data_IF_018125176462
#
_entry.id   IF_018125176462
#
_cell.length_a   1.000
_cell.length_b   1.000
_cell.length_c   1.000
_cell.angle_alpha   90.00
_cell.angle_beta   90.00
_cell.angle_gamma   90.00
#
_symmetry.space_group_name_H-M   'P 1'
#
loop_
_entity.id
_entity.type
_entity.pdbx_description
1 polymer ?
#
# COMPACT_ATOMS: atom_id res chain seq x y z
N UNK A 1 13.17 58.46 22.00
CA UNK A 1 13.49 57.63 22.69
C UNK A 1 12.62 55.98 22.53
N UNK A 2 13.18 55.32 21.50
CA UNK A 2 12.50 53.95 21.78
C UNK A 2 12.84 52.95 22.67
N UNK A 3 11.33 52.58 23.34
CA UNK A 3 11.19 51.65 24.49
C UNK A 3 11.76 50.11 24.13
N UNK A 4 12.99 49.72 24.61
CA UNK A 4 13.85 48.39 24.51
C UNK A 4 12.59 47.49 24.81
N UNK A 5 12.77 46.17 23.94
CA UNK A 5 11.81 45.01 23.96
C UNK A 5 12.44 44.52 25.17
N UNK A 6 11.70 43.87 26.30
CA UNK A 6 12.92 43.11 27.51
C UNK A 6 12.68 41.83 26.79
N UNK A 7 14.23 41.09 27.54
CA UNK A 7 14.82 39.77 26.89
C UNK A 7 14.37 38.55 27.13
N UNK A 8 14.07 37.47 26.83
CA UNK A 8 13.81 36.20 26.73
C UNK A 8 14.12 35.87 28.29
N UNK A 9 15.30 36.34 29.02
CA UNK A 9 14.99 35.61 30.33
C UNK A 9 14.18 36.43 31.10
N UNK A 10 13.56 37.59 31.36
CA UNK A 10 12.67 38.49 32.09
C UNK A 10 11.15 37.81 31.73
N UNK A 11 11.12 37.53 30.53
CA UNK A 11 9.63 36.63 30.36
C UNK A 11 9.52 35.04 30.97
N UNK A 12 10.68 34.71 30.95
CA UNK A 12 11.09 33.29 31.66
C UNK A 12 10.75 33.39 33.23
N UNK A 13 11.27 34.04 33.88
CA UNK A 13 11.24 34.27 35.23
C UNK A 13 9.60 34.62 35.49
N UNK A 14 9.10 35.40 34.84
CA UNK A 14 7.52 36.41 35.10
C UNK A 14 6.85 34.76 34.88
N UNK A 15 7.04 34.29 34.08
CA UNK A 15 5.83 32.95 34.19
C UNK A 15 6.41 32.11 34.71
N UNK A 16 7.88 31.71 35.33
CA UNK A 16 7.76 30.79 36.35
C UNK A 16 7.39 31.78 38.08
N UNK A 17 7.30 32.53 38.18
CA UNK A 17 6.74 32.93 39.38
C UNK A 17 5.04 32.79 39.16
N UNK A 18 4.12 32.38 38.03
CA UNK A 18 2.48 32.42 38.18
C UNK A 18 2.63 30.61 37.99
N UNK A 19 3.36 30.25 38.52
CA UNK A 19 3.27 28.23 38.03
C UNK A 19 2.83 28.38 40.05
N UNK A 20 3.57 29.08 41.36
CA UNK A 20 3.87 28.03 42.23
C UNK A 20 2.39 28.54 42.88
N UNK A 21 1.07 29.15 42.68
CA UNK A 21 0.20 28.67 43.17
C UNK A 21 -1.17 28.37 42.84
N UNK A 22 -1.08 27.12 42.34
CA UNK A 22 -1.75 26.22 41.56
C UNK A 22 -2.25 24.57 42.48
N UNK A 23 -2.29 25.17 43.92
CA UNK A 23 -2.59 24.10 44.71
C UNK A 23 -4.53 24.09 45.27
N UNK A 24 -4.98 24.12 44.29
CA UNK A 24 -6.24 24.00 44.52
C UNK A 24 -7.32 23.97 43.13
N UNK A 25 -7.24 23.59 42.00
CA UNK A 25 -8.12 23.32 41.19
C UNK A 25 -8.88 21.90 41.14
N UNK A 26 -10.05 22.02 41.79
CA UNK A 26 -10.96 21.11 42.10
C UNK A 26 -11.27 20.21 40.43
N UNK A 27 -11.14 19.19 40.26
CA UNK A 27 -11.20 18.33 39.19
C UNK A 27 -12.80 18.39 38.95
N UNK A 28 -13.22 18.44 37.45
CA UNK A 28 -14.54 18.69 37.38
C UNK A 28 -15.22 17.21 37.64
N UNK A 29 -16.19 17.52 38.16
CA UNK A 29 -17.10 16.13 38.35
C UNK A 29 -16.86 15.08 37.26
N UNK A 30 -16.82 14.01 37.12
CA UNK A 30 -16.61 12.89 36.35
C UNK A 30 -17.85 12.51 35.55
N UNK A 31 -18.99 13.17 35.74
CA UNK A 31 -20.18 13.18 34.41
C UNK A 31 -19.65 14.49 33.44
N UNK A 32 -18.85 15.64 34.34
CA UNK A 32 -18.53 16.24 32.99
C UNK A 32 -17.66 16.07 32.10
N UNK A 33 -16.61 15.56 32.58
CA UNK A 33 -15.55 15.55 32.03
C UNK A 33 -16.19 13.99 30.91
N UNK A 34 -17.62 12.87 30.90
CA UNK A 34 -17.85 11.97 30.38
C UNK A 34 -18.84 12.84 29.01
N UNK A 35 -19.70 13.95 30.03
CA UNK A 35 -20.55 14.64 28.83
C UNK A 35 -19.34 15.08 27.54
N UNK A 36 -18.51 15.90 27.88
CA UNK A 36 -17.33 16.30 27.00
C UNK A 36 -16.96 15.24 26.25
N UNK A 37 -16.76 14.12 26.73
CA UNK A 37 -16.05 13.02 25.83
C UNK A 37 -16.97 12.66 24.81
N UNK A 38 -18.39 12.86 25.29
CA UNK A 38 -19.06 11.88 23.84
C UNK A 38 -19.51 13.07 23.08
N UNK A 39 -19.61 13.89 23.16
CA UNK A 39 -20.05 15.84 22.86
C UNK A 39 -18.84 15.24 21.69
N UNK A 40 -17.74 15.61 22.03
CA UNK A 40 -16.31 15.54 21.46
C UNK A 40 -16.15 14.48 20.20
N UNK A 41 -16.92 13.05 20.92
CA UNK A 41 -16.59 12.34 19.86
C UNK A 41 -18.11 12.15 18.61
N UNK A 42 -18.76 13.09 19.41
CA UNK A 42 -20.43 13.09 18.43
C UNK A 42 -19.75 14.19 17.16
N UNK A 43 -18.44 15.29 17.54
CA UNK A 43 -18.18 16.35 16.44
C UNK A 43 -17.68 15.84 15.64
N UNK A 44 -16.34 14.15 16.48
CA UNK A 44 -15.50 13.70 15.03
C UNK A 44 -16.13 13.30 14.48
N UNK A 45 -17.44 12.16 15.04
CA UNK A 45 -18.38 11.64 13.92
C UNK A 45 -19.08 12.44 12.81
N UNK A 46 -19.44 13.23 13.24
CA UNK A 46 -20.07 14.23 12.05
C UNK A 46 -19.19 14.96 11.43
N UNK A 47 -17.99 15.36 11.70
CA UNK A 47 -16.78 15.68 10.95
C UNK A 47 -16.31 14.28 9.62
N UNK A 48 -16.26 13.27 10.55
CA UNK A 48 -16.12 12.02 9.56
C UNK A 48 -17.05 11.70 8.35
N UNK A 49 -18.72 12.08 8.81
CA UNK A 49 -19.49 12.27 7.99
C UNK A 49 -19.45 12.91 6.75
N UNK A 50 -19.31 14.36 7.36
CA UNK A 50 -19.15 15.18 6.40
C UNK A 50 -18.01 15.29 5.19
N UNK A 51 -16.74 15.01 5.45
CA UNK A 51 -15.48 14.32 4.77
C UNK A 51 -15.94 13.45 3.76
N UNK A 52 -16.40 12.15 4.32
CA UNK A 52 -17.37 11.07 3.28
C UNK A 52 -18.27 11.42 2.32
N UNK A 53 -19.01 12.65 2.72
CA UNK A 53 -19.82 13.13 2.18
C UNK A 53 -19.77 14.04 0.57
N UNK A 54 -18.33 15.00 1.50
CA UNK A 54 -17.64 15.68 0.57
C UNK A 54 -16.66 14.96 -0.10
N UNK A 55 -16.26 13.64 -0.46
CA UNK A 55 -15.67 12.99 -0.96
C UNK A 55 -16.24 12.23 -1.93
N UNK A 56 -17.29 11.95 -1.88
CA UNK A 56 -18.31 11.42 -2.54
C UNK A 56 -19.45 12.14 -3.71
N UNK A 57 -19.12 13.68 -2.85
CA UNK A 57 -19.86 14.91 -3.71
C UNK A 57 -18.55 15.34 -5.02
N UNK A 58 -17.46 15.34 -4.49
CA UNK A 58 -16.08 15.67 -5.22
C UNK A 58 -16.17 14.44 -6.63
N UNK A 59 -16.12 13.02 -6.20
CA UNK A 59 -15.91 11.83 -7.16
C UNK A 59 -17.07 12.04 -8.06
N UNK A 60 -18.79 12.43 -7.58
CA UNK A 60 -19.14 12.72 -9.01
C UNK A 60 -19.61 14.10 -9.32
N UNK A 61 -18.92 15.65 -8.84
CA UNK A 61 -18.15 16.56 -9.59
C UNK A 61 -17.10 15.98 -10.94
N UNK A 62 -16.35 15.04 -10.60
CA UNK A 62 -14.82 14.74 -11.76
C UNK A 62 -15.37 13.59 -12.17
N UNK A 63 -16.72 13.11 -11.87
CA UNK A 63 -17.06 12.52 -13.15
C UNK A 63 -18.07 13.14 -13.73
N UNK A 64 -18.68 14.19 -13.67
CA UNK A 64 -19.88 15.12 -14.15
C UNK A 64 -18.86 15.63 -14.91
N UNK A 65 -18.05 16.45 -14.78
CA UNK A 65 -17.30 17.44 -15.31
C UNK A 65 -16.40 17.24 -16.14
N UNK A 66 -15.87 15.97 -16.63
CA UNK A 66 -15.45 14.89 -17.81
C UNK A 66 -16.33 14.47 -18.65
N UNK A 67 -17.84 14.59 -18.05
CA UNK A 67 -18.62 13.77 -18.92
C UNK A 67 -19.49 15.52 -19.85
N UNK A 68 -19.32 16.24 -19.22
CA UNK A 68 -20.31 17.57 -19.93
C UNK A 68 -18.98 18.52 -20.95
N UNK A 69 -17.80 18.09 -20.61
CA UNK A 69 -16.85 18.98 -21.56
C UNK A 69 -16.86 18.84 -23.20
N UNK A 70 -17.68 18.47 -23.34
CA UNK A 70 -17.61 17.22 -25.23
C UNK A 70 -19.02 18.28 -25.74
N UNK A 71 -18.71 19.18 -26.62
CA UNK A 71 -19.44 19.66 -27.18
C UNK A 71 -20.45 19.42 -27.72
N UNK A 72 -21.16 20.08 -27.93
CA UNK A 72 -22.98 19.52 -27.91
C UNK A 72 -23.46 19.21 -29.16
N UNK A 73 -22.25 18.49 -30.37
CA UNK A 73 -22.64 18.40 -31.80
C UNK A 73 -22.00 16.97 -32.47
N UNK A 74 -21.32 16.34 -31.53
CA UNK A 74 -21.08 15.32 -32.18
C UNK A 74 -21.79 14.21 -31.15
N UNK A 75 -22.58 13.44 -31.37
CA UNK A 75 -23.40 12.18 -31.02
C UNK A 75 -22.55 10.77 -30.77
N UNK A 76 -21.21 10.92 -30.44
CA UNK A 76 -20.01 10.29 -29.71
C UNK A 76 -21.14 9.03 -28.94
N UNK A 77 -21.26 7.82 -29.23
CA UNK A 77 -22.77 7.05 -28.37
C UNK A 77 -21.21 7.11 -26.55
N UNK A 78 -21.97 7.57 -25.91
CA UNK A 78 -21.01 7.54 -24.55
C UNK A 78 -21.14 5.98 -24.29
N UNK A 79 -19.96 5.65 -24.58
CA UNK A 79 -19.56 3.81 -24.39
C UNK A 79 -19.48 4.33 -22.85
N UNK A 80 -19.75 3.61 -21.80
CA UNK A 80 -19.79 3.67 -20.47
C UNK A 80 -18.54 2.65 -20.47
N UNK A 81 -17.31 3.31 -20.52
CA UNK A 81 -15.89 2.90 -19.78
C UNK A 81 -16.10 2.23 -18.35
N UNK A 82 -15.94 0.94 -18.50
CA UNK A 82 -15.27 -0.01 -17.40
C UNK A 82 -14.20 0.36 -16.89
N UNK A 83 -13.67 1.27 -17.10
CA UNK A 83 -12.61 1.27 -16.46
C UNK A 83 -12.29 2.87 -16.21
N UNK A 84 -11.46 3.33 -15.46
CA UNK A 84 -11.32 5.16 -14.72
C UNK A 84 -10.07 5.32 -15.26
N UNK A 85 -10.38 6.28 -16.27
CA UNK A 85 -9.11 6.98 -17.09
C UNK A 85 -7.42 7.07 -16.51
N UNK A 86 -6.36 6.87 -16.86
CA UNK A 86 -5.27 6.40 -16.09
C UNK A 86 -4.86 8.46 -15.56
N UNK A 87 -5.23 8.86 -15.96
CA UNK A 87 -5.32 10.46 -15.16
C UNK A 87 -6.55 10.67 -14.06
N UNK A 88 -7.21 10.25 -14.09
CA UNK A 88 -8.34 10.16 -12.77
C UNK A 88 -7.55 9.33 -12.18
N UNK A 89 -7.78 7.77 -12.42
CA UNK A 89 -6.88 6.70 -11.43
C UNK A 89 -5.74 7.33 -10.80
N UNK A 90 -4.95 7.92 -11.26
CA UNK A 90 -3.88 8.69 -10.68
C UNK A 90 -3.93 9.75 -9.78
N UNK A 91 -5.24 10.67 -9.87
CA UNK A 91 -5.79 11.65 -9.08
C UNK A 91 -6.50 11.06 -7.99
N UNK A 92 -7.17 9.33 -8.20
CA UNK A 92 -7.92 9.50 -6.75
C UNK A 92 -6.56 8.38 -6.04
N UNK A 93 -5.42 8.45 -6.35
CA UNK A 93 -4.04 7.87 -5.88
C UNK A 93 -3.90 8.72 -4.80
N UNK A 94 -4.00 9.86 -4.61
CA UNK A 94 -3.75 11.23 -3.72
C UNK A 94 -4.49 11.45 -3.06
N UNK A 95 -5.67 10.53 -2.62
CA UNK A 95 -6.94 10.92 -1.64
C UNK A 95 -6.58 8.98 -1.12
N UNK A 96 -6.49 8.07 -2.45
CA UNK A 96 -6.30 6.79 -1.05
C UNK A 96 -4.94 6.97 -0.27
N UNK A 97 -3.82 7.75 -0.98
CA UNK A 97 -2.86 7.81 -0.30
C UNK A 97 -2.65 9.01 0.87
N UNK A 98 -3.54 9.80 1.06
CA UNK A 98 -4.08 10.35 1.94
C UNK A 98 -4.62 9.74 3.33
N UNK A 99 -6.22 8.85 2.76
CA UNK A 99 -6.31 8.28 3.68
C UNK A 99 -5.81 7.49 4.70
N UNK A 100 -5.08 6.52 3.56
CA UNK A 100 -4.24 5.39 4.05
C UNK A 100 -3.20 5.85 5.47
N UNK A 101 -2.39 7.16 4.63
CA UNK A 101 -1.63 8.11 5.86
C UNK A 101 -2.11 8.15 7.01
N UNK A 102 -3.25 8.78 7.18
CA UNK A 102 -3.97 9.09 8.12
C UNK A 102 -4.86 8.66 9.18
N UNK A 103 -4.26 7.02 8.84
CA UNK A 103 -5.58 5.55 9.99
C UNK A 103 -4.94 5.94 11.05
N UNK A 104 -5.76 6.10 12.11
CA UNK A 104 -5.18 5.28 13.50
C UNK A 104 -4.86 4.04 13.17
N UNK A 105 -3.26 4.25 14.12
CA UNK A 105 -2.32 3.43 13.81
C UNK A 105 -2.80 2.01 14.35
N UNK A 106 -3.26 1.84 15.75
CA UNK A 106 -4.25 0.44 15.26
C UNK A 106 -5.03 -0.36 14.40
N UNK A 107 -5.76 0.98 13.74
CA UNK A 107 -6.76 0.67 12.47
C UNK A 107 -5.51 0.05 11.28
N UNK A 108 -4.60 0.22 10.86
CA UNK A 108 -2.93 0.54 9.98
C UNK A 108 -2.95 -0.98 10.09
N UNK A 109 -2.13 -1.18 11.65
CA UNK A 109 -1.88 -2.43 12.02
C UNK A 109 -2.74 -3.48 12.01
N UNK A 110 -3.87 -3.73 12.65
CA UNK A 110 -4.41 -4.62 11.73
C UNK A 110 -5.05 -4.85 10.31
N UNK A 111 -5.23 -3.76 9.72
CA UNK A 111 -5.37 -4.32 8.05
C UNK A 111 -4.05 -4.52 7.63
N UNK A 112 -3.45 -4.51 8.58
CA UNK A 112 -1.35 -5.03 7.74
C UNK A 112 -1.53 -6.66 8.22
N UNK A 113 -1.77 -6.97 9.03
CA UNK A 113 -1.69 -8.17 10.10
C UNK A 113 -2.84 -8.61 8.80
N UNK A 114 -4.03 -8.36 8.42
CA UNK A 114 -4.48 -9.33 7.76
C UNK A 114 -3.93 -9.23 6.38
N UNK A 115 -3.58 -8.38 5.74
CA UNK A 115 -3.24 -8.59 4.39
C UNK A 115 -1.90 -9.40 4.49
N UNK A 116 -0.83 -9.44 5.90
CA UNK A 116 0.18 -10.48 5.71
C UNK A 116 -0.46 -11.78 5.10
N UNK A 117 -2.00 -12.10 6.49
CA UNK A 117 -2.18 -13.46 6.29
C UNK A 117 -2.92 -13.63 5.02
N UNK A 118 -3.73 -12.54 4.90
CA UNK A 118 -4.41 -12.75 3.32
C UNK A 118 -3.78 -13.58 1.96
N UNK A 119 -1.94 -12.89 2.00
CA UNK A 119 -1.36 -13.17 1.17
C UNK A 119 -0.54 -14.59 1.20
N UNK A 120 -0.76 -14.44 2.38
CA UNK A 120 0.18 -15.96 2.85
C UNK A 120 -0.88 -17.07 2.52
N UNK A 121 -2.44 -17.03 2.20
CA UNK A 121 -3.00 -17.63 1.96
C UNK A 121 -2.63 -18.50 0.08
N UNK A 122 -2.62 -17.07 -0.28
CA UNK A 122 -1.83 -17.72 -1.50
C UNK A 122 -0.62 -18.40 -1.74
N UNK A 123 0.34 -18.35 -0.95
CA UNK A 123 1.70 -18.93 -1.01
C UNK A 123 1.17 -20.21 -0.32
N UNK A 124 0.29 -20.55 0.64
CA UNK A 124 -0.01 -21.77 0.93
C UNK A 124 -0.51 -22.84 -0.54
N UNK A 125 -1.35 -22.35 -0.85
CA UNK A 125 -2.57 -22.82 -2.02
C UNK A 125 -1.09 -22.88 -2.88
N UNK A 126 -0.20 -22.47 -3.32
CA UNK A 126 0.74 -22.16 -4.70
C UNK A 126 1.63 -23.09 -4.11
N UNK A 127 2.03 -23.47 -3.03
CA UNK A 127 2.90 -24.46 -2.91
C UNK A 127 2.19 -26.02 -2.59
N UNK A 128 1.14 -26.03 -1.90
CA UNK A 128 0.32 -27.33 -2.43
C UNK A 128 -0.30 -27.60 -3.94
N UNK A 129 -0.43 -26.85 -4.69
CA UNK A 129 -0.90 -26.81 -5.67
C UNK A 129 0.14 -27.28 -7.11
N UNK A 130 1.03 -26.42 -7.18
CA UNK A 130 2.28 -26.12 -7.84
C UNK A 130 3.55 -26.93 -7.54
N UNK A 131 3.69 -27.35 -6.19
CA UNK A 131 4.79 -28.33 -6.14
C UNK A 131 4.21 -29.65 -6.36
N UNK A 132 2.85 -30.07 -6.02
CA UNK A 132 2.40 -31.31 -6.68
C UNK A 132 2.91 -31.64 -8.33
N UNK A 133 3.13 -30.64 -9.30
CA UNK A 133 3.57 -30.74 -10.55
C UNK A 133 4.98 -31.17 -10.91
N UNK A 134 5.36 -32.33 -11.77
CA UNK A 134 6.25 -32.75 -11.56
C UNK A 134 7.87 -31.27 -12.16
N UNK A 135 9.03 -31.97 -11.39
CA UNK A 135 9.91 -30.69 -11.93
C UNK A 135 10.54 -30.69 -13.41
N UNK A 136 9.75 -31.78 -14.60
CA UNK A 136 10.35 -31.77 -16.35
C UNK A 136 9.35 -30.55 -16.40
N UNK A 137 7.72 -30.52 -15.80
CA UNK A 137 7.46 -29.48 -16.60
C UNK A 137 7.54 -28.05 -16.00
N UNK A 138 8.52 -27.33 -15.99
CA UNK A 138 8.60 -26.19 -15.19
C UNK A 138 8.13 -25.14 -15.28
N UNK A 139 7.60 -24.80 -17.16
CA UNK A 139 6.83 -23.69 -17.27
C UNK A 139 5.22 -23.69 -16.23
N UNK A 140 5.04 -25.13 -16.74
CA UNK A 140 3.76 -25.58 -16.31
C UNK A 140 3.73 -24.78 -15.04
N UNK A 141 4.93 -26.08 -14.14
CA UNK A 141 4.70 -25.41 -12.54
C UNK A 141 4.71 -23.78 -11.79
N UNK A 142 5.21 -23.15 -13.23
CA UNK A 142 5.42 -21.84 -12.82
C UNK A 142 4.41 -21.36 -12.78
N UNK A 143 3.27 -21.49 -13.92
CA UNK A 143 2.13 -21.03 -14.34
C UNK A 143 1.18 -21.61 -13.24
N UNK A 144 0.76 -22.21 -12.84
CA UNK A 144 -0.07 -22.90 -11.76
C UNK A 144 0.60 -22.51 -10.34
N UNK A 145 1.64 -22.06 -10.16
CA UNK A 145 2.20 -21.75 -8.95
C UNK A 145 1.90 -20.19 -8.72
N UNK A 146 2.06 -19.30 -10.50
CA UNK A 146 1.78 -18.17 -10.09
C UNK A 146 0.01 -17.93 -10.19
N UNK A 147 -0.61 -18.72 -10.70
CA UNK A 147 -2.00 -18.60 -10.63
C UNK A 147 -2.62 -18.42 -9.93
N UNK A 148 -2.29 -19.23 -8.86
CA UNK A 148 -2.72 -19.70 -7.30
C UNK A 148 -2.12 -18.85 -6.34
N UNK A 149 -0.64 -18.31 -6.81
CA UNK A 149 -0.17 -17.08 -5.80
C UNK A 149 -1.15 -16.07 -5.72
N UNK A 150 -1.55 -15.59 -6.70
CA UNK A 150 -2.34 -14.15 -7.55
C UNK A 150 -3.93 -14.46 -6.36
N UNK A 151 -4.16 -15.50 -5.67
CA UNK A 151 -5.42 -15.49 -4.92
C UNK A 151 -4.96 -14.90 -3.09
N UNK A 152 -4.21 -14.58 -3.23
CA UNK A 152 -3.55 -13.82 -2.09
C UNK A 152 -3.58 -12.44 -2.27
N UNK A 153 -3.00 -11.93 -3.30
CA UNK A 153 -3.58 -10.26 -3.78
C UNK A 153 -4.98 -9.89 -3.73
N UNK A 154 -5.70 -10.88 -4.56
CA UNK A 154 -7.04 -10.77 -4.69
C UNK A 154 -7.16 -10.24 -3.61
N UNK A 155 -7.62 -10.99 -2.25
CA UNK A 155 -7.85 -11.42 -1.35
C UNK A 155 -7.33 -9.81 -0.79
N UNK A 156 -6.12 -9.86 -0.57
CA UNK A 156 -5.75 -8.76 -0.07
C UNK A 156 -6.42 -6.89 -0.29
N UNK A 157 -6.42 -7.43 -1.83
CA UNK A 157 -7.35 -5.99 -2.90
C UNK A 157 -8.98 -6.17 -2.15
N UNK A 158 -9.47 -7.10 -2.13
CA UNK A 158 -11.04 -6.67 -2.23
C UNK A 158 -11.54 -6.60 -0.42
N UNK A 159 -10.32 -7.71 0.38
CA UNK A 159 -11.19 -7.40 1.66
C UNK A 159 -10.29 -6.07 2.22
N UNK A 160 -9.51 -4.92 1.53
CA UNK A 160 -9.12 -3.75 1.94
C UNK A 160 -8.18 -4.07 2.95
N UNK A 161 -7.19 -4.46 2.84
CA UNK A 161 -5.77 -5.19 3.23
C UNK A 161 -4.99 -4.18 2.99
N UNK A 162 -4.10 -3.74 4.05
CA UNK A 162 -2.74 -2.79 4.24
C UNK A 162 -1.64 -3.66 3.62
N UNK A 163 -0.87 -3.40 2.66
CA UNK A 163 -0.37 -3.82 2.10
C UNK A 163 1.10 -3.53 1.81
N UNK A 164 2.31 -3.76 2.22
CA UNK A 164 3.47 -2.59 2.13
C UNK A 164 4.17 -2.44 0.52
N UNK A 165 4.08 -3.66 -0.06
CA UNK A 165 4.95 -3.59 -1.42
C UNK A 165 3.04 -2.50 -2.43
N UNK A 166 2.04 -2.59 -2.07
CA UNK A 166 1.15 -1.48 -2.79
C UNK A 166 1.30 -0.22 -2.33
N UNK A 167 1.57 -0.08 -0.88
CA UNK A 167 1.99 1.61 -0.37
C UNK A 167 2.87 1.89 -0.86
N UNK A 168 4.16 1.25 -1.84
CA UNK A 168 5.80 1.62 -2.47
C UNK A 168 5.08 2.36 -3.48
N UNK A 169 3.72 2.50 -4.15
CA UNK A 169 3.46 3.23 -5.22
C UNK A 169 2.45 4.09 -4.77
N UNK A 170 1.16 4.07 -3.85
CA UNK A 170 -0.11 4.44 -3.65
C UNK A 170 -0.06 5.50 -2.72
N UNK A 171 1.08 4.93 -1.84
CA UNK A 171 1.73 6.99 -1.11
C UNK A 171 2.21 8.03 -1.85
N UNK A 172 3.08 7.59 -3.17
CA UNK A 172 3.49 8.72 -3.41
C UNK A 172 2.96 9.92 -3.82
N UNK A 173 2.07 9.62 -5.05
CA UNK A 173 1.15 10.69 -5.27
C UNK A 173 0.85 11.76 -4.30
N UNK A 174 -0.05 11.61 -3.35
CA UNK A 174 -0.32 11.88 -1.96
C UNK A 174 0.61 12.98 -1.61
N UNK A 175 1.71 11.90 -1.35
CA UNK A 175 3.11 12.40 -0.57
C UNK A 175 3.46 13.96 -1.34
N UNK A 176 3.60 13.55 -2.82
CA UNK A 176 4.16 14.66 -3.69
C UNK A 176 3.40 15.81 -3.57
N UNK A 177 2.05 15.48 -3.73
CA UNK A 177 1.28 16.88 -3.45
C UNK A 177 1.30 17.59 -2.23
N UNK A 178 2.21 16.78 -1.50
CA UNK A 178 1.85 17.18 0.09
C UNK A 178 0.72 17.06 0.77
N UNK A 179 0.05 16.14 0.46
CA UNK A 179 -1.21 16.04 1.68
C UNK A 179 -1.08 15.36 2.69
N UNK A 180 0.34 15.01 3.08
CA UNK A 180 0.42 14.82 4.28
C UNK A 180 2.01 14.54 4.74
N UNK A 181 2.57 14.26 6.02
CA UNK A 181 3.65 14.79 6.30
C UNK A 181 4.89 13.97 5.81
N UNK A 182 6.01 13.94 5.93
CA UNK A 182 6.79 13.19 5.45
C UNK A 182 7.25 12.07 6.89
N UNK A 183 6.60 12.16 7.76
CA UNK A 183 6.85 11.09 9.28
C UNK A 183 5.64 10.33 8.92
N UNK A 184 4.23 10.84 8.64
CA UNK A 184 3.02 9.92 7.97
C UNK A 184 3.21 9.04 6.82
N UNK A 185 4.32 9.33 6.01
CA UNK A 185 4.63 8.35 4.98
C UNK A 185 5.43 7.26 5.45
N UNK A 186 6.05 7.61 6.19
CA UNK A 186 7.75 6.72 6.85
C UNK A 186 6.87 5.96 8.00
N UNK A 187 5.96 6.27 8.63
CA UNK A 187 5.30 5.89 9.28
C UNK A 187 4.25 4.27 9.22
N UNK A 188 3.38 5.12 7.62
CA UNK A 188 2.75 4.06 7.20
C UNK A 188 3.57 2.70 7.00
N UNK A 189 4.72 3.06 6.41
CA UNK A 189 5.76 1.91 5.54
C UNK A 189 6.15 0.86 6.64
N UNK A 190 6.37 2.02 7.54
CA UNK A 190 6.90 1.35 9.06
C UNK A 190 5.63 0.01 9.69
N UNK A 191 5.09 0.33 10.07
CA UNK A 191 3.51 -0.08 10.84
C UNK A 191 3.19 -1.23 9.77
N UNK A 192 2.77 -0.99 8.70
CA UNK A 192 2.16 -2.10 7.35
C UNK A 192 3.53 -3.02 7.37
N UNK A 193 4.68 -2.67 7.15
CA UNK A 193 5.75 -3.95 7.27
C UNK A 193 5.73 -4.74 8.01
N UNK A 194 5.65 -4.51 9.69
CA UNK A 194 5.92 -4.95 10.60
C UNK A 194 4.29 -5.85 10.47
N UNK A 195 2.89 -5.13 10.69
CA UNK A 195 1.94 -5.96 10.48
C UNK A 195 2.01 -7.32 9.44
N UNK A 196 2.47 -6.65 8.11
CA UNK A 196 2.22 -7.94 6.94
C UNK A 196 3.35 -8.84 7.63
N UNK A 197 4.36 -8.92 8.05
CA UNK A 197 5.44 -10.23 8.68
C UNK A 197 4.71 -10.94 10.00
N UNK A 198 4.02 -9.99 11.01
CA UNK A 198 3.40 -10.57 12.25
C UNK A 198 1.84 -11.58 11.41
N UNK A 199 1.85 -11.12 10.36
CA UNK A 199 0.65 -11.88 9.54
C UNK A 199 1.03 -13.19 8.60
N UNK A 200 1.80 -12.89 7.77
CA UNK A 200 2.66 -13.73 7.60
C UNK A 200 3.31 -14.79 8.12
N UNK A 201 4.00 -14.74 9.40
CA UNK A 201 4.42 -15.31 10.24
C UNK A 201 3.28 -16.07 10.92
N UNK A 202 2.02 -15.72 11.18
CA UNK A 202 1.06 -16.17 11.86
C UNK A 202 0.36 -17.29 11.11
N UNK A 203 0.42 -16.76 9.60
CA UNK A 203 -0.12 -17.94 8.95
C UNK A 203 1.09 -19.26 8.57
N UNK A 204 1.92 -18.97 8.55
CA UNK A 204 3.11 -19.86 8.50
C UNK A 204 3.29 -20.79 9.97
N UNK A 205 3.05 -20.26 10.85
CA UNK A 205 3.07 -20.97 11.85
C UNK A 205 1.93 -22.07 12.25
N UNK A 206 0.91 -21.32 12.28
CA UNK A 206 -0.71 -22.02 11.98
C UNK A 206 -1.56 -22.88 11.06
N UNK A 207 -1.26 -22.18 9.33
CA UNK A 207 -1.99 -23.28 8.93
C UNK A 207 -0.38 -23.88 8.10
N UNK A 208 0.49 -23.42 8.02
CA UNK A 208 1.59 -24.25 7.41
C UNK A 208 2.54 -25.30 8.31
N UNK A 209 2.75 -25.00 9.23
CA UNK A 209 3.38 -25.86 10.35
C UNK A 209 2.27 -26.54 11.12
N UNK A 210 1.89 -26.26 11.72
CA UNK A 210 0.87 -26.97 12.99
C UNK A 210 -0.24 -27.39 12.24
N UNK A 211 -0.85 -27.66 11.48
CA UNK A 211 -1.87 -28.30 10.60
C UNK A 211 -0.93 -29.47 9.68
N UNK A 212 0.22 -29.45 9.59
CA UNK A 212 1.10 -29.99 9.19
C UNK A 212 0.70 -30.41 7.28
N UNK A 213 0.88 -29.98 6.46
CA UNK A 213 0.52 -29.98 5.06
C UNK A 213 1.45 -30.13 4.36
N UNK A 214 2.44 -29.95 4.63
CA UNK A 214 3.54 -30.13 4.28
C UNK A 214 4.92 -31.15 4.71
N UNK A 215 4.38 -32.36 5.86
CA UNK A 215 5.40 -33.29 5.61
C UNK A 215 5.63 -34.42 5.23
N UNK A 216 4.81 -34.67 4.33
CA UNK A 216 5.11 -35.61 3.01
C UNK A 216 6.36 -35.70 2.90
N UNK A 217 7.44 -36.25 2.18
CA UNK A 217 8.80 -36.34 2.20
C UNK A 217 8.72 -35.32 0.89
N UNK A 218 8.12 -35.19 -0.39
CA UNK A 218 7.95 -34.43 -1.53
C UNK A 218 7.55 -33.09 -0.92
N UNK A 219 6.67 -32.83 -0.59
CA UNK A 219 6.28 -30.96 -0.22
C UNK A 219 7.61 -30.79 0.91
N UNK A 220 7.80 -31.78 2.12
CA UNK A 220 8.95 -31.32 3.36
C UNK A 220 10.53 -30.10 2.12
N UNK A 221 10.73 -31.10 1.11
CA UNK A 221 12.21 -31.12 0.29
C UNK A 221 11.65 -29.62 -0.51
N UNK A 222 10.35 -29.49 -1.07
CA UNK A 222 10.20 -28.24 -1.90
C UNK A 222 10.22 -26.93 -0.74
N UNK A 223 9.27 -26.90 0.09
CA UNK A 223 8.98 -25.97 0.95
C UNK A 223 10.74 -25.23 1.74
N UNK A 224 11.48 -26.75 2.49
CA UNK A 224 13.17 -26.11 2.23
C UNK A 224 13.59 -25.84 0.88
N UNK A 225 13.34 -25.98 0.40
CA UNK A 225 14.57 -26.03 -1.33
C UNK A 225 13.91 -24.27 -1.46
N UNK A 226 13.36 -23.91 -1.18
CA UNK A 226 12.60 -22.56 -1.91
C UNK A 226 12.76 -21.56 -0.93
N UNK A 227 12.81 -21.73 0.75
CA UNK A 227 14.01 -21.01 1.27
C UNK A 227 15.16 -20.61 1.37
N UNK A 228 15.50 -21.93 0.84
CA UNK A 228 17.58 -22.24 0.78
C UNK A 228 17.94 -21.09 -0.75
N UNK A 229 17.15 -21.45 -1.30
CA UNK A 229 17.62 -20.84 -3.09
C UNK A 229 17.29 -19.29 -2.73
N UNK A 230 16.13 -18.91 -1.95
CA UNK A 230 15.67 -17.37 -1.76
C UNK A 230 16.78 -16.98 -0.88
N UNK A 231 17.57 -17.52 -0.17
CA UNK A 231 18.51 -16.87 0.78
C UNK A 231 19.64 -17.14 0.13
N UNK A 232 20.15 -18.15 -0.57
CA UNK A 232 21.34 -17.99 -1.36
C UNK A 232 21.52 -17.23 -2.58
N UNK A 233 20.45 -16.39 -2.92
CA UNK A 233 20.43 -15.69 -4.18
C UNK A 233 21.59 -14.21 -3.72
N UNK A 234 21.93 -13.70 -4.78
CA UNK A 234 23.01 -13.01 -4.57
C UNK A 234 22.39 -11.82 -4.42
N UNK A 235 23.13 -10.50 -3.21
CA UNK A 235 22.33 -9.62 -3.01
C UNK A 235 21.78 -8.68 -3.53
N UNK A 236 22.67 -8.50 -4.82
CA UNK A 236 22.56 -7.75 -5.88
C UNK A 236 21.24 -8.27 -6.70
N UNK A 237 21.40 -9.35 -7.00
CA UNK A 237 20.10 -9.86 -7.77
C UNK A 237 18.58 -9.97 -6.91
N UNK A 238 19.03 -10.63 -5.52
CA UNK A 238 17.48 -10.20 -5.04
C UNK A 238 16.94 -8.77 -4.61
N UNK A 239 18.13 -7.67 -4.75
CA UNK A 239 17.63 -6.24 -5.07
C UNK A 239 16.76 -5.59 -6.33
N UNK A 240 17.32 -6.57 -7.32
CA UNK A 240 17.23 -6.36 -8.96
C UNK A 240 15.66 -6.96 -9.54
N UNK A 241 15.72 -7.92 -8.21
CA UNK A 241 14.31 -8.63 -8.35
C UNK A 241 13.04 -8.73 -7.91
N UNK A 242 13.71 -7.53 -6.39
CA UNK A 242 12.67 -7.17 -5.76
C UNK A 242 12.12 -5.76 -6.66
N UNK A 243 13.24 -5.16 -7.48
CA UNK A 243 12.56 -3.75 -8.00
C UNK A 243 11.72 -4.48 -9.14
N UNK A 244 11.94 -5.03 -10.02
CA UNK A 244 11.10 -5.99 -10.87
C UNK A 244 9.25 -6.11 -10.26
N UNK A 245 9.93 -7.14 -9.43
CA UNK A 245 8.43 -7.64 -8.90
C UNK A 245 7.82 -6.62 -8.57
N UNK A 246 8.12 -5.03 -7.46
CA UNK A 246 7.07 -4.22 -7.22
C UNK A 246 6.71 -3.08 -8.04
N UNK A 247 7.32 -3.25 -8.91
CA UNK A 247 7.07 -2.06 -10.16
C UNK A 247 5.58 -3.33 -10.91
N UNK A 248 5.61 -4.53 -10.96
CA UNK A 248 4.44 -5.37 -11.75
C UNK A 248 3.56 -5.44 -10.52
N UNK A 249 3.80 -5.26 -9.58
CA UNK A 249 2.80 -5.73 -7.97
C UNK A 249 2.13 -4.79 -7.89
N UNK A 250 2.73 -3.70 -8.12
CA UNK A 250 2.33 -1.86 -8.22
C UNK A 250 1.30 -1.29 -9.68
N UNK A 251 1.37 -2.29 -10.57
CA UNK A 251 0.94 -2.35 -11.86
C UNK A 251 -0.17 -2.95 -11.53
N UNK A 252 -0.51 -4.46 -10.72
CA UNK A 252 -1.33 -4.87 -10.74
C UNK A 252 -2.38 -4.17 -9.75
N UNK A 253 -2.33 -3.37 -8.49
CA UNK A 253 -3.18 -2.67 -7.72
C UNK A 253 -3.41 -1.46 -8.42
N UNK A 254 -2.94 -0.75 -9.22
CA UNK A 254 -3.13 0.28 -9.59
C UNK A 254 -3.80 0.57 -10.83
N UNK A 255 -4.00 -0.68 -11.79
CA UNK A 255 -4.90 -1.57 -12.44
C UNK A 255 -6.16 -2.00 -12.26
N UNK A 256 -6.10 -2.69 -10.76
CA UNK A 256 -7.26 -3.05 -10.13
C UNK A 256 -7.73 -1.39 -9.55
N UNK A 257 -7.54 -1.02 -9.33
CA UNK A 257 -8.16 0.35 -8.55
C UNK A 257 -9.15 1.32 -9.98
N UNK A 258 -7.86 1.68 -11.17
CA UNK A 258 -9.36 1.58 -12.34
C UNK A 258 -10.36 0.90 -12.70
N UNK A 259 -10.36 -0.73 -12.57
CA UNK A 259 -11.11 -1.07 -12.45
C UNK A 259 -12.53 -0.74 -11.83
N UNK A 260 -13.87 -1.07 -12.78
CA UNK A 260 -14.83 -0.97 -11.88
C UNK A 260 -15.53 -1.59 -11.70
N UNK A 261 -15.91 -2.89 -12.34
CA UNK A 261 -16.09 -4.14 -11.87
C UNK A 261 -15.19 -5.33 -11.06
N UNK A 262 -15.90 -6.42 -10.25
CA UNK A 262 -15.21 -7.19 -9.42
C UNK A 262 -14.14 -8.08 -10.83
N UNK A 263 -14.59 -8.48 -11.54
CA UNK A 263 -14.06 -9.53 -12.32
C UNK A 263 -12.50 -9.20 -13.06
N UNK A 264 -12.69 -7.90 -13.82
CA UNK A 264 -11.66 -7.59 -14.17
C UNK A 264 -10.50 -6.93 -13.05
N UNK A 265 -11.20 -6.52 -11.29
CA UNK A 265 -10.12 -6.52 -10.91
C UNK A 265 -9.66 -7.79 -10.57
N UNK A 266 -10.08 -8.88 -10.71
CA UNK A 266 -9.53 -10.06 -10.57
C UNK A 266 -8.70 -10.71 -11.21
N UNK A 267 -9.26 -10.74 -12.43
CA UNK A 267 -8.30 -10.54 -14.16
C UNK A 267 -7.03 -10.31 -13.75
N UNK A 268 -6.96 -8.91 -13.74
CA UNK A 268 -5.96 -8.13 -13.78
C UNK A 268 -4.96 -8.12 -12.92
N UNK A 269 -5.08 -8.30 -11.81
CA UNK A 269 -4.37 -9.37 -10.38
C UNK A 269 -3.55 -9.86 -10.77
N UNK A 270 -4.38 -11.41 -11.42
CA UNK A 270 -3.88 -12.66 -11.25
C UNK A 270 -2.88 -12.55 -12.54
N UNK A 271 -3.36 -11.86 -13.83
CA UNK A 271 -2.28 -11.69 -14.88
C UNK A 271 -0.49 -11.28 -14.18
N UNK A 272 -1.02 -10.48 -13.93
CA UNK A 272 0.33 -9.48 -13.04
C UNK A 272 0.83 -10.49 -11.79
N UNK A 273 0.09 -11.08 -11.25
CA UNK A 273 0.85 -12.06 -10.33
C UNK A 273 1.27 -13.50 -10.85
N UNK A 274 0.80 -13.72 -11.82
CA UNK A 274 1.54 -14.93 -12.66
C UNK A 274 2.39 -14.44 -13.33
N UNK A 275 2.71 -12.89 -13.74
CA UNK A 275 3.64 -12.91 -14.55
C UNK A 275 5.12 -12.58 -13.68
N UNK A 276 4.91 -11.79 -12.36
CA UNK A 276 6.07 -11.72 -11.72
C UNK A 276 6.63 -12.70 -10.94
N UNK A 277 5.97 -13.74 -10.50
CA UNK A 277 6.01 -15.10 -10.11
C UNK A 277 6.47 -16.24 -10.85
N UNK A 278 6.13 -16.18 -12.69
CA UNK A 278 7.04 -17.02 -13.37
C UNK A 278 8.43 -16.52 -13.80
N UNK A 279 8.13 -15.00 -13.35
CA UNK A 279 10.06 -14.53 -13.58
C UNK A 279 10.67 -14.40 -12.84
N UNK A 280 10.56 -15.63 -11.69
CA UNK A 280 10.81 -15.82 -10.22
C UNK A 280 11.44 -14.48 -9.76
N UNK A 281 10.47 -13.19 -9.70
CA UNK A 281 10.81 -11.56 -8.92
C UNK A 281 10.47 -12.09 -7.17
N UNK A 282 10.82 -11.54 -6.73
CA UNK A 282 11.26 -11.33 -5.39
C UNK A 282 10.26 -10.32 -4.68
N UNK A 283 9.35 -10.70 -3.69
CA UNK A 283 7.96 -10.20 -3.02
C UNK A 283 8.61 -9.95 -1.75
N UNK A 284 8.94 -9.24 -0.72
CA UNK A 284 9.27 -9.15 0.46
C UNK A 284 8.36 -9.87 1.38
N UNK A 285 6.72 -9.67 1.30
CA UNK A 285 6.21 -9.98 1.46
C UNK A 285 5.31 -11.34 1.71
N UNK A 286 5.72 -11.80 0.41
CA UNK A 286 5.36 -12.95 -0.08
C UNK A 286 6.46 -14.15 0.46
N UNK A 287 8.10 -13.38 0.89
CA UNK A 287 8.73 -13.81 1.37
C UNK A 287 9.23 -14.33 2.87
N UNK A 288 8.23 -13.03 3.44
CA UNK A 288 7.86 -13.00 5.05
C UNK A 288 7.68 -14.61 4.96
N UNK A 289 6.23 -14.82 4.54
CA UNK A 289 5.46 -16.23 4.75
C UNK A 289 6.32 -17.34 4.16
N UNK A 290 6.98 -17.13 2.85
CA UNK A 290 7.87 -18.43 2.38
C UNK A 290 8.85 -18.54 3.28
N UNK A 291 9.78 -17.80 3.56
CA UNK A 291 11.23 -18.14 4.30
C UNK A 291 10.74 -18.72 5.81
N UNK A 292 9.58 -17.79 6.38
CA UNK A 292 9.15 -18.49 7.84
C UNK A 292 8.95 -19.70 7.70
N UNK A 293 8.02 -20.41 6.85
CA UNK A 293 7.47 -21.68 6.94
C UNK A 293 8.61 -22.84 6.25
N UNK A 294 9.45 -22.13 5.36
CA UNK A 294 10.83 -22.87 5.46
C UNK A 294 11.77 -23.21 6.78
N UNK A 295 11.97 -22.08 7.02
CA UNK A 295 13.55 -22.46 8.41
C UNK A 295 12.14 -23.21 9.65
N UNK A 296 10.70 -23.04 9.72
CA UNK A 296 10.16 -23.91 10.47
C UNK A 296 10.13 -25.24 10.31
N UNK A 297 10.13 -25.73 8.51
CA UNK A 297 9.85 -27.27 8.24
C UNK A 297 11.99 -27.59 8.71
N UNK A 298 12.79 -26.77 8.63
CA UNK A 298 14.42 -26.99 9.26
C UNK A 298 15.10 -26.53 7.49
N UNK A 299 14.67 -25.60 6.79
CA UNK A 299 15.48 -25.30 5.97
C UNK A 299 16.83 -24.59 6.60
N UNK A 300 17.98 -25.07 5.47
CA UNK A 300 19.36 -24.81 6.32
C UNK A 300 20.39 -23.35 6.42
N UNK A 301 19.15 -22.58 6.54
CA UNK A 301 19.63 -21.23 6.88
C UNK A 301 19.41 -20.24 8.55
N UNK A 302 19.98 -19.34 8.84
CA UNK A 302 19.64 -18.93 9.91
C UNK A 302 18.83 -17.58 9.37
N UNK A 303 18.07 -16.73 11.00
CA UNK A 303 17.55 -16.06 10.46
C UNK A 303 18.47 -14.63 10.10
N UNK A 304 19.51 -14.62 10.67
CA UNK A 304 20.39 -13.50 10.10
C UNK A 304 20.60 -13.79 8.61
N UNK A 305 20.59 -14.96 7.94
CA UNK A 305 21.14 -14.64 6.74
C UNK A 305 19.41 -14.86 6.15
N UNK A 306 18.53 -15.34 6.68
CA UNK A 306 17.05 -14.15 6.14
C UNK A 306 16.49 -12.71 5.84
N UNK A 307 17.13 -12.23 6.91
CA UNK A 307 16.76 -11.28 7.02
C UNK A 307 17.92 -9.84 6.62
N UNK A 308 19.43 -10.41 6.54
CA UNK A 308 20.40 -10.09 5.62
C UNK A 308 20.60 -10.43 3.89
N UNK A 309 20.69 -11.13 3.91
CA UNK A 309 20.79 -11.52 2.15
C UNK A 309 19.52 -11.75 1.79
N UNK A 310 18.12 -12.05 2.39
CA UNK A 310 16.84 -11.91 1.57
C UNK A 310 15.97 -10.50 1.62
N UNK A 311 15.19 -10.52 3.08
CA UNK A 311 14.10 -9.41 3.51
C UNK A 311 14.81 -8.62 3.33
N UNK A 312 15.96 -7.83 3.75
CA UNK A 312 16.44 -6.27 3.53
C UNK A 312 16.60 -6.41 1.80
N UNK A 313 17.17 -6.87 0.94
CA UNK A 313 17.88 -6.26 -0.17
C UNK A 313 16.44 -6.28 -1.12
N UNK A 314 15.51 -7.37 -0.83
CA UNK A 314 14.20 -7.76 -1.37
C UNK A 314 13.52 -6.17 -1.09
N UNK A 315 13.13 -5.92 0.21
CA UNK A 315 12.28 -4.47 0.76
C UNK A 315 12.88 -3.42 0.01
N UNK A 316 14.13 -3.36 0.15
CA UNK A 316 14.84 -2.45 -0.72
C UNK A 316 14.26 -2.24 -2.16
N UNK A 317 14.23 -3.20 -3.13
CA UNK A 317 14.57 -3.48 -3.96
C UNK A 317 13.01 -3.22 -4.25
N UNK A 318 12.13 -3.40 -3.73
CA UNK A 318 10.45 -3.72 -3.62
C UNK A 318 9.96 -1.90 -3.14
N UNK A 319 10.49 -1.20 -2.53
CA UNK A 319 10.45 -0.26 -2.61
C UNK A 319 10.96 0.60 -3.48
N UNK A 320 11.92 0.52 -3.89
CA UNK A 320 12.67 1.13 -5.32
C UNK A 320 11.41 0.70 -6.75
N UNK A 321 10.94 -0.16 -6.84
CA UNK A 321 10.37 -0.56 -7.72
C UNK A 321 8.58 -0.26 -8.04
N UNK A 322 8.22 0.25 -6.93
CA UNK A 322 7.11 0.72 -6.65
C UNK A 322 6.75 2.27 -6.62
N UNK A 323 8.22 3.30 -5.86
CA UNK A 323 8.20 4.21 -5.62
C UNK A 323 8.46 5.25 -6.90
N UNK A 324 9.82 4.52 -7.58
CA UNK A 324 10.49 5.15 -8.32
C UNK A 324 10.11 5.10 -10.17
N UNK A 325 9.71 3.42 -10.34
CA UNK A 325 9.46 3.03 -11.47
C UNK A 325 7.64 3.41 -11.97
N UNK A 326 6.88 3.87 -10.78
CA UNK A 326 5.76 3.62 -11.21
C UNK A 326 4.93 4.80 -10.37
N UNK A 327 5.02 4.72 -8.69
CA UNK A 327 4.70 5.97 -8.31
C UNK A 327 5.08 7.85 -9.00
N UNK A 328 6.23 7.53 -8.74
CA UNK A 328 6.19 8.95 -9.30
C UNK A 328 6.51 9.26 -10.58
N UNK A 329 6.48 8.20 -11.56
CA UNK A 329 5.82 8.81 -13.11
C UNK A 329 4.60 9.09 -13.21
N UNK A 330 3.66 8.51 -12.49
CA UNK A 330 1.83 8.22 -12.52
C UNK A 330 1.69 9.98 -11.90
N UNK A 331 2.21 10.20 -10.57
CA UNK A 331 2.10 11.37 -10.03
C UNK A 331 2.84 12.38 -11.19
N UNK A 332 4.03 12.38 -11.62
CA UNK A 332 4.33 13.35 -12.77
C UNK A 332 3.71 13.11 -13.86
N UNK A 333 3.69 12.87 -14.41
CA UNK A 333 2.63 12.62 -15.39
C UNK A 333 1.05 13.18 -15.92
N UNK A 334 0.93 12.79 -14.67
CA UNK A 334 -0.95 12.71 -14.41
C UNK A 334 -1.30 13.79 -13.49
N UNK A 335 -0.68 13.96 -12.30
CA UNK A 335 -1.34 15.08 -11.10
C UNK A 335 -0.35 16.03 -11.34
N UNK A 336 0.88 16.26 -11.44
CA UNK A 336 1.50 17.46 -11.25
C UNK A 336 1.08 18.46 -12.61
N UNK A 337 1.30 19.98 -11.76
CA UNK A 337 1.57 20.93 -12.88
C UNK A 337 2.23 21.09 -13.44
N UNK A 338 3.23 20.36 -13.36
CA UNK A 338 4.66 20.77 -13.59
C UNK A 338 4.56 20.79 -15.85
N UNK A 339 3.23 20.25 -16.29
CA UNK A 339 3.11 20.66 -17.64
C UNK A 339 2.58 21.44 -18.14
N UNK A 340 1.97 22.18 -17.11
CA UNK A 340 1.24 23.30 -17.31
C UNK A 340 2.18 24.81 -17.84
N UNK A 341 3.58 24.11 -18.16
CA UNK A 341 4.28 25.11 -18.83
C UNK A 341 3.45 25.67 -20.01
N UNK A 342 3.25 26.82 -20.46
CA UNK A 342 2.76 27.57 -21.58
C UNK A 342 3.02 27.18 -22.50
N UNK A 343 4.41 27.27 -22.92
CA UNK A 343 5.21 26.62 -23.90
C UNK A 343 4.83 25.33 -24.96
N UNK A 344 4.33 24.37 -24.12
CA UNK A 344 4.17 22.98 -24.54
C UNK A 344 3.32 22.54 -25.10
N UNK A 345 2.00 23.39 -24.95
CA UNK A 345 0.70 23.51 -25.64
C UNK A 345 0.10 24.47 -26.03
N UNK A 346 -0.01 24.92 -27.35
CA UNK A 346 -0.32 25.92 -27.99
C UNK A 346 -1.77 25.18 -28.84
N UNK A 347 -2.00 24.06 -28.61
CA UNK A 347 -3.36 23.72 -28.98
C UNK A 347 -4.62 23.47 -27.73
N UNK A 348 -4.14 23.37 -26.34
CA UNK A 348 -4.79 23.05 -25.00
C UNK A 348 -5.28 25.06 -25.33
N UNK A 349 -4.33 25.76 -25.67
CA UNK A 349 -4.36 27.62 -25.23
C UNK A 349 -5.17 27.90 -26.37
N UNK A 350 -5.28 27.22 -28.13
CA UNK A 350 -6.72 27.48 -28.71
C UNK A 350 -7.61 27.33 -28.04
N UNK A 351 -7.87 26.05 -27.04
CA UNK A 351 -9.22 25.86 -26.52
C UNK A 351 -9.85 26.47 -25.59
N UNK A 352 -8.88 26.92 -25.08
CA UNK A 352 -9.21 28.28 -23.93
C UNK A 352 -9.92 29.87 -24.42
N UNK A 353 -9.05 30.18 -25.49
CA UNK A 353 -9.08 31.53 -26.17
C UNK A 353 -10.86 31.27 -26.99
N UNK A 354 -11.49 30.12 -27.21
CA UNK A 354 -12.78 30.06 -28.12
C UNK A 354 -13.61 30.05 -27.09
N UNK A 355 -13.73 30.17 -25.66
CA UNK A 355 -14.30 30.18 -25.04
C UNK A 355 -14.86 31.57 -24.01
N UNK A 356 -14.56 32.56 -24.28
CA UNK A 356 -14.72 33.76 -24.25
C UNK A 356 -15.49 34.61 -25.27
#
# INVERSE_FOLDING_TARGET
MPREKPRADEIAIEMMSVCEDESEIEQPPKELYEEEMKEQQQIDCIKQQKETIAIEELEKRVINKHFFSIQPNTQIPVISSNYIAPVDTSRLLVLIGKTKATYPTMKMFFLSVLAGMLLSVGGLLSITIGKGIPSSDIGIQKIVFGFFNSVGLNLVVLCGGELFTSNCAFLVPGFMEGSYSRWLFFKTHFVVYFGNLVGSIFVSTYFGKLLGPFESPMYLSAVKSIGEAKVAMNWGKALLSGIGCNWIVCCAVYLSASAKDLLSKLVVISFLVLTFVSLDFENCVGNMFLLSLSHMYGGNFTLGQWILNNLIPVSIGNFIGGTFLLGVPLWYVHVSNVYNIPFLDPLYQQSQTKTQ
#
